data_IF_745930496333
#
_entry.id   IF_745930496333
#
_cell.length_a   1.000
_cell.length_b   1.000
_cell.length_c   1.000
_cell.angle_alpha   90.00
_cell.angle_beta   90.00
_cell.angle_gamma   90.00
#
_symmetry.space_group_name_H-M   'P 1'
#
loop_
_entity.id
_entity.type
_entity.pdbx_description
1 polymer ?
#
# COMPACT_ATOMS: atom_id res chain seq x y z
N UNK A 1 16.75 29.69 5.41
CA UNK A 1 17.02 29.01 6.01
C UNK A 1 15.93 28.50 7.22
N UNK A 2 15.12 28.99 7.84
CA UNK A 2 14.27 28.68 8.33
C UNK A 2 12.85 28.27 7.87
N UNK A 3 12.54 29.24 6.47
CA UNK A 3 11.16 28.78 5.84
C UNK A 3 11.06 27.05 5.30
N UNK A 4 12.36 26.85 4.94
CA UNK A 4 12.24 25.51 3.97
C UNK A 4 11.70 24.01 4.82
N UNK A 5 12.47 24.40 6.21
CA UNK A 5 12.09 23.40 7.61
C UNK A 5 10.53 22.89 7.82
N UNK A 6 9.92 23.80 7.30
CA UNK A 6 8.00 24.14 7.67
C UNK A 6 7.36 23.25 6.99
N UNK A 7 7.59 23.08 5.68
CA UNK A 7 6.54 22.21 5.08
C UNK A 7 7.32 21.38 4.03
N UNK A 8 8.37 20.87 4.50
CA UNK A 8 9.06 19.22 3.67
C UNK A 8 10.53 19.31 4.02
N UNK A 9 10.08 17.48 4.83
CA UNK A 9 11.33 16.99 4.69
C UNK A 9 11.99 16.62 3.66
N UNK A 10 12.97 17.84 3.39
CA UNK A 10 13.73 17.14 2.22
C UNK A 10 14.54 16.10 2.39
N UNK A 11 14.71 15.94 1.32
CA UNK A 11 15.81 14.86 0.75
C UNK A 11 16.80 14.80 1.74
N UNK A 12 17.69 15.80 2.21
CA UNK A 12 18.61 15.24 3.42
C UNK A 12 17.83 14.80 4.43
N UNK A 13 16.85 15.61 5.20
CA UNK A 13 16.34 14.81 6.09
C UNK A 13 15.80 13.58 6.30
N UNK A 14 15.11 13.33 5.04
CA UNK A 14 14.77 11.80 4.90
C UNK A 14 15.82 10.93 4.86
N UNK A 15 17.19 11.24 4.07
CA UNK A 15 18.24 10.38 4.33
C UNK A 15 18.88 10.40 5.60
N UNK A 16 18.90 11.28 6.47
CA UNK A 16 19.28 10.87 7.67
C UNK A 16 18.60 10.18 8.75
N UNK A 17 16.99 10.04 8.52
CA UNK A 17 16.33 9.45 9.07
C UNK A 17 16.30 7.99 8.13
N UNK A 18 16.38 7.60 6.94
CA UNK A 18 16.74 6.62 6.57
C UNK A 18 18.05 6.05 6.94
N UNK A 19 19.36 6.53 7.66
CA UNK A 19 20.24 6.34 8.12
C UNK A 19 20.04 5.86 9.50
N UNK A 20 19.32 6.72 9.68
CA UNK A 20 19.36 6.11 11.85
C UNK A 20 18.35 4.80 11.97
N UNK A 21 17.45 4.62 10.60
CA UNK A 21 16.58 3.21 10.52
C UNK A 21 17.73 2.64 10.03
N UNK A 22 18.75 2.75 8.94
CA UNK A 22 19.37 1.66 8.50
C UNK A 22 20.35 1.32 9.65
N UNK A 23 20.53 2.46 10.78
CA UNK A 23 21.82 1.65 12.05
C UNK A 23 20.89 0.66 12.39
N UNK A 24 19.55 0.75 12.79
CA UNK A 24 18.81 -0.05 14.34
C UNK A 24 18.33 -1.17 13.56
N UNK A 25 18.21 -1.09 12.28
CA UNK A 25 17.43 -2.95 11.44
C UNK A 25 18.60 -3.10 10.61
N UNK A 26 19.54 -2.46 10.19
CA UNK A 26 20.21 -3.36 9.57
C UNK A 26 20.16 -3.94 8.46
N UNK A 27 20.92 -4.80 8.11
CA UNK A 27 20.46 -5.94 6.69
C UNK A 27 19.13 -6.13 7.28
N UNK A 28 18.55 -6.24 8.25
CA UNK A 28 16.90 -6.68 8.97
C UNK A 28 15.56 -5.96 7.91
N UNK A 29 16.16 -4.42 7.64
CA UNK A 29 15.28 -3.73 6.90
C UNK A 29 14.61 -4.42 5.62
N UNK A 30 15.29 -4.54 4.84
CA UNK A 30 14.44 -5.33 3.64
C UNK A 30 13.57 -6.65 3.83
N UNK A 31 14.06 -7.28 4.73
CA UNK A 31 13.28 -8.55 5.16
C UNK A 31 11.92 -8.04 5.73
N UNK A 32 11.94 -7.05 6.64
CA UNK A 32 10.89 -6.56 7.08
C UNK A 32 9.54 -6.04 5.79
N UNK A 33 10.60 -5.02 4.92
CA UNK A 33 9.45 -4.64 3.78
C UNK A 33 9.00 -5.61 3.00
N UNK A 34 9.70 -6.81 3.06
CA UNK A 34 8.89 -7.36 2.39
C UNK A 34 7.87 -8.44 2.83
N UNK A 35 8.38 -9.15 3.98
CA UNK A 35 7.19 -9.15 4.70
C UNK A 35 6.19 -8.22 4.81
N UNK A 36 6.05 -7.01 5.00
CA UNK A 36 4.90 -6.02 5.11
C UNK A 36 4.04 -6.04 3.65
N UNK A 37 5.32 -5.74 2.62
CA UNK A 37 4.68 -5.80 1.48
C UNK A 37 3.70 -6.82 0.77
N UNK A 38 4.21 -8.33 1.24
CA UNK A 38 3.61 -9.34 0.80
C UNK A 38 2.34 -9.14 1.95
N UNK A 39 1.93 -8.52 3.04
CA UNK A 39 1.12 -8.38 3.48
C UNK A 39 -0.17 -7.73 3.08
N UNK A 40 0.49 -6.29 2.73
CA UNK A 40 -0.26 -5.22 1.55
C UNK A 40 -0.99 -5.70 0.71
N UNK A 41 -0.64 -7.16 -0.13
CA UNK A 41 -1.15 -7.17 -1.10
C UNK A 41 -1.48 -8.34 -1.19
N UNK A 42 -1.59 -9.45 -0.23
CA UNK A 42 -2.75 -10.00 0.10
C UNK A 42 -4.11 -9.45 0.35
N UNK A 43 -4.05 -8.26 1.34
CA UNK A 43 -4.87 -7.81 1.85
C UNK A 43 -5.67 -7.19 0.76
N UNK A 44 -4.88 -6.36 -0.11
CA UNK A 44 -6.11 -5.86 -0.91
C UNK A 44 -6.56 -6.58 -2.21
N UNK A 45 -6.19 -7.68 -2.15
CA UNK A 45 -6.31 -8.97 -3.44
C UNK A 45 -7.65 -9.36 -1.94
N UNK A 46 -7.86 -9.91 -0.87
CA UNK A 46 -9.21 -9.92 -0.24
C UNK A 46 -9.94 -8.89 -0.29
N UNK A 47 -9.78 -7.61 -0.23
CA UNK A 47 -11.03 -6.68 -0.14
C UNK A 47 -11.32 -6.66 -1.78
N UNK A 48 -10.23 -6.99 -2.44
CA UNK A 48 -10.99 -6.80 -3.94
C UNK A 48 -11.98 -7.96 -4.58
N UNK A 49 -11.42 -8.94 -3.96
CA UNK A 49 -12.61 -9.83 -4.01
C UNK A 49 -13.99 -9.91 -3.27
N UNK A 50 -14.09 -9.41 -2.28
CA UNK A 50 -15.54 -8.73 -1.51
C UNK A 50 -15.97 -7.59 -2.31
N UNK A 51 -15.28 -6.56 -2.98
CA UNK A 51 -16.01 -5.70 -4.22
C UNK A 51 -16.63 -6.27 -5.35
N UNK A 52 -15.66 -7.52 -5.96
CA UNK A 52 -16.34 -7.89 -7.46
C UNK A 52 -17.77 -8.42 -6.48
N UNK A 53 -17.71 -9.75 -5.77
CA UNK A 53 -18.56 -10.17 -4.66
C UNK A 53 -20.09 -9.50 -4.93
N UNK A 54 -19.70 -8.04 -4.38
CA UNK A 54 -21.19 -7.40 -4.16
C UNK A 54 -21.39 -6.66 -5.06
N UNK A 55 -21.05 -6.99 -6.47
CA UNK A 55 -21.58 -6.41 -7.49
C UNK A 55 -22.03 -7.53 -8.81
N UNK A 56 -23.29 -8.42 -8.16
CA UNK A 56 -23.67 -8.98 -8.93
C UNK A 56 -25.07 -9.22 -8.78
N UNK A 57 -26.50 -8.66 -8.94
CA UNK A 57 -27.46 -9.02 -9.87
C UNK A 57 -27.32 -8.02 -11.31
N UNK A 58 -26.74 -7.97 -12.22
CA UNK A 58 -27.79 -7.89 -13.64
C UNK A 58 -27.85 -9.03 -14.26
N UNK A 59 -28.70 -9.31 -14.26
CA UNK A 59 -29.74 -10.07 -15.17
C UNK A 59 -30.21 -9.13 -16.53
N UNK A 60 -29.83 -9.16 -17.31
CA UNK A 60 -30.07 -8.67 -18.46
C UNK A 60 -31.50 -9.73 -19.10
N UNK A 61 -32.72 -9.42 -18.20
CA UNK A 61 -34.00 -10.19 -18.41
C UNK A 61 -33.74 -10.91 -19.93
N UNK A 62 -33.25 -11.96 -19.55
CA UNK A 62 -34.42 -12.79 -20.96
C UNK A 62 -35.70 -12.83 -21.24
N UNK A 63 -35.24 -12.25 -22.71
CA UNK A 63 -36.62 -12.03 -23.00
C UNK A 63 -37.23 -13.14 -24.31
N UNK A 64 -36.25 -14.21 -23.76
CA UNK A 64 -36.76 -15.31 -24.56
C UNK A 64 -38.18 -16.40 -23.61
N UNK A 65 -38.78 -15.53 -24.18
CA UNK A 65 -40.69 -16.49 -24.16
C UNK A 65 -41.24 -15.67 -24.86
N UNK A 66 -41.27 -17.05 -26.18
CA UNK A 66 -42.26 -17.42 -26.77
C UNK A 66 -42.16 -16.53 -28.49
#
# INVERSE_FOLDING_TARGET
MLLFAMFGLGPMELLIVAGVVLLLFGSRLPKVMRSLGEGIVEFKRGVQGIEETSSTPRDPGRSDVR
#
